data_IF_964155271307
#
_entry.id   IF_964155271307
#
_cell.length_a   1.000
_cell.length_b   1.000
_cell.length_c   1.000
_cell.angle_alpha   90.00
_cell.angle_beta   90.00
_cell.angle_gamma   90.00
#
_symmetry.space_group_name_H-M   'P 1'
#
loop_
_entity.id
_entity.type
_entity.pdbx_description
1 polymer ?
#
# COMPACT_ATOMS: atom_id res chain seq x y z
N UNK A 1 -22.80 18.15 -0.37
CA UNK A 1 -21.81 17.31 0.10
C UNK A 1 -20.20 17.15 -1.13
N UNK A 2 -19.62 18.44 -1.10
CA UNK A 2 -18.85 18.35 -1.94
C UNK A 2 -16.96 19.25 -1.59
N UNK A 3 -17.38 20.06 -0.41
CA UNK A 3 -16.44 20.70 -0.24
C UNK A 3 -15.03 20.00 0.69
N UNK A 4 -15.57 19.55 1.85
CA UNK A 4 -14.46 18.53 2.73
C UNK A 4 -14.37 17.41 2.10
N UNK A 5 -14.59 16.54 1.68
CA UNK A 5 -14.28 15.14 0.61
C UNK A 5 -13.29 16.07 0.03
N UNK A 6 -12.91 17.23 -0.81
CA UNK A 6 -12.18 17.95 -1.87
C UNK A 6 -11.12 17.96 -1.26
N UNK A 7 -11.13 18.77 -0.02
CA UNK A 7 -9.97 19.10 0.88
C UNK A 7 -9.31 18.20 1.57
N UNK A 8 -10.05 17.05 2.33
CA UNK A 8 -9.30 15.80 2.57
C UNK A 8 -8.36 15.23 1.98
N UNK A 9 -9.27 14.94 0.27
CA UNK A 9 -7.76 14.07 -0.60
C UNK A 9 -6.88 14.61 -0.96
N UNK A 10 -6.85 16.20 -1.15
CA UNK A 10 -5.93 17.57 -1.42
C UNK A 10 -5.03 17.09 -0.01
N UNK A 11 -5.55 17.34 1.11
CA UNK A 11 -5.06 17.01 2.21
C UNK A 11 -3.78 15.91 2.10
N UNK A 12 -4.24 14.62 1.70
CA UNK A 12 -3.68 13.66 2.02
C UNK A 12 -2.89 13.01 0.55
N UNK A 13 -2.83 14.02 0.00
CA UNK A 13 -1.91 14.21 -1.21
C UNK A 13 -0.77 14.92 -1.19
N UNK A 14 -0.78 16.14 -0.61
CA UNK A 14 0.37 16.79 -0.04
C UNK A 14 1.13 16.09 1.15
N UNK A 15 0.29 15.60 1.91
CA UNK A 15 1.16 15.22 2.80
C UNK A 15 1.77 13.24 2.80
N UNK A 16 1.10 12.83 2.24
CA UNK A 16 1.59 11.61 1.89
C UNK A 16 2.20 11.18 0.71
N UNK A 17 2.12 11.19 0.20
CA UNK A 17 2.59 11.31 -1.13
C UNK A 17 4.46 11.35 -1.37
N UNK A 18 5.08 12.63 -0.68
CA UNK A 18 6.27 13.04 -0.83
C UNK A 18 6.47 11.99 0.38
N UNK A 19 6.09 11.10 1.21
CA UNK A 19 6.27 9.91 2.07
C UNK A 19 6.63 8.92 1.84
N UNK A 20 5.57 8.13 0.53
CA UNK A 20 5.21 7.64 -0.14
C UNK A 20 6.72 7.65 -1.20
N UNK A 21 6.88 8.59 -2.07
CA UNK A 21 8.18 8.63 -3.03
C UNK A 21 9.30 8.36 -2.03
N UNK A 22 9.01 8.80 -0.44
CA UNK A 22 10.55 9.16 -0.23
C UNK A 22 10.55 7.21 0.24
N UNK A 23 10.03 6.69 0.69
CA UNK A 23 9.98 5.13 1.20
C UNK A 23 10.47 4.26 -0.72
N UNK A 24 10.44 4.76 -1.33
CA UNK A 24 10.75 4.04 -2.90
C UNK A 24 11.49 4.42 -3.93
N UNK A 25 12.29 5.61 -3.19
CA UNK A 25 12.79 6.35 -3.50
C UNK A 25 14.29 5.80 -4.63
N UNK A 26 14.62 4.75 -3.67
CA UNK A 26 15.69 3.78 -4.17
C UNK A 26 15.12 2.02 -4.48
N UNK A 27 14.26 1.86 -4.75
CA UNK A 27 13.74 0.19 -5.00
C UNK A 27 13.73 0.26 -6.56
N UNK A 28 14.15 -1.19 -6.64
CA UNK A 28 14.23 -0.99 -8.50
C UNK A 28 12.91 -1.21 -8.71
N UNK A 29 11.82 -1.76 -8.16
CA UNK A 29 10.47 -2.36 -8.11
C UNK A 29 9.90 -2.04 -7.40
N UNK A 30 8.40 -1.84 -7.38
CA UNK A 30 7.60 -1.14 -6.32
C UNK A 30 6.18 -2.37 -6.99
N UNK A 31 6.01 -3.36 -5.75
CA UNK A 31 4.66 -3.92 -5.91
C UNK A 31 3.44 -3.33 -5.50
N UNK A 32 2.50 -2.65 -5.53
CA UNK A 32 1.20 -2.23 -5.11
C UNK A 32 0.14 -3.57 -5.33
N UNK A 33 -0.46 -3.56 -4.25
CA UNK A 33 -1.56 -4.58 -3.52
C UNK A 33 -2.99 -3.70 -3.28
N UNK A 34 -3.42 -3.42 -4.17
CA UNK A 34 -4.77 -3.03 -4.49
C UNK A 34 -6.18 -3.81 -4.97
N UNK A 35 -7.01 -3.64 -4.28
CA UNK A 35 -8.62 -3.86 -5.47
C UNK A 35 -9.40 -2.76 -5.98
N UNK A 36 -8.98 -2.27 -6.96
CA UNK A 36 -9.52 -1.36 -8.01
C UNK A 36 -8.79 -0.24 -7.89
N UNK A 37 -9.35 0.88 -8.24
CA UNK A 37 -8.37 2.40 -8.65
C UNK A 37 -7.47 2.56 -7.47
N UNK A 38 -6.08 2.32 -7.96
CA UNK A 38 -5.42 2.62 -6.63
C UNK A 38 -4.58 4.22 -6.53
N UNK A 39 -5.23 5.18 -5.48
CA UNK A 39 -4.42 6.46 -5.63
C UNK A 39 -2.93 6.12 -5.50
N UNK A 40 -2.33 4.99 -4.84
CA UNK A 40 -1.00 4.72 -4.72
C UNK A 40 -0.57 4.39 -5.72
N UNK A 41 -0.75 3.75 -7.15
CA UNK A 41 -0.50 3.26 -8.35
C UNK A 41 -0.29 4.69 -8.74
N UNK A 42 -1.46 5.58 -8.93
CA UNK A 42 -1.69 6.82 -9.65
C UNK A 42 -0.34 7.51 -9.44
N UNK A 43 -0.30 7.76 -8.07
CA UNK A 43 0.74 8.65 -7.88
C UNK A 43 2.48 8.17 -7.85
N UNK A 44 2.37 7.00 -7.92
CA UNK A 44 3.98 6.26 -8.30
C UNK A 44 3.90 6.45 -9.46
N UNK A 45 2.94 6.15 -10.72
CA UNK A 45 3.12 6.07 -12.65
C UNK A 45 3.24 7.48 -12.68
N UNK A 46 2.89 8.26 -12.09
CA UNK A 46 3.34 9.76 -12.39
C UNK A 46 4.55 10.15 -11.87
N UNK A 47 4.87 9.63 -10.72
CA UNK A 47 6.43 9.93 -10.60
C UNK A 47 7.25 9.13 -11.04
N UNK A 48 7.12 8.63 -12.26
CA UNK A 48 8.07 7.33 -13.10
C UNK A 48 8.09 6.12 -12.30
N UNK A 49 7.83 5.85 -10.88
CA UNK A 49 8.56 4.45 -10.64
C UNK A 49 7.92 3.06 -11.41
N UNK A 50 8.95 2.27 -11.51
CA UNK A 50 8.47 1.28 -12.09
C UNK A 50 7.90 0.15 -11.00
N UNK A 51 6.54 -0.07 -11.42
CA UNK A 51 5.85 -0.74 -10.44
C UNK A 51 4.71 -2.39 -11.24
N UNK A 52 4.50 -3.02 -10.64
CA UNK A 52 3.11 -3.75 -10.77
C UNK A 52 1.88 -3.64 -9.79
N UNK A 53 0.80 -3.43 -10.33
CA UNK A 53 -0.19 -3.53 -9.67
C UNK A 53 -1.19 -5.18 -9.51
N UNK A 54 -1.04 -5.50 -8.66
CA UNK A 54 -1.98 -7.04 -8.30
C UNK A 54 -2.91 -6.30 -7.11
N UNK A 55 -4.12 -7.67 -7.51
CA UNK A 55 -5.13 -7.83 -6.73
C UNK A 55 -4.43 -8.01 -5.19
N UNK A 56 -5.72 -8.12 -4.15
CA UNK A 56 -5.46 -8.99 -2.99
C UNK A 56 -5.44 -10.31 -2.72
N UNK A 57 -6.10 -10.64 -4.41
CA UNK A 57 -6.21 -12.40 -4.21
C UNK A 57 -4.88 -12.90 -4.04
N UNK A 58 -5.06 -14.05 -3.03
CA UNK A 58 -3.77 -15.11 -2.78
C UNK A 58 -3.01 -15.73 -3.79
N UNK A 59 -4.21 -16.72 -4.53
CA UNK A 59 -3.47 -17.01 -5.77
C UNK A 59 -3.05 -16.15 -6.98
N UNK A 60 -2.96 -14.46 -7.10
CA UNK A 60 -2.54 -13.42 -7.55
C UNK A 60 -0.96 -13.43 -7.37
N UNK A 61 -1.24 -13.43 -6.24
CA UNK A 61 0.47 -12.88 -5.28
C UNK A 61 1.47 -13.38 -5.71
N UNK A 62 1.63 -15.38 -5.50
CA UNK A 62 2.45 -15.60 -5.54
C UNK A 62 3.04 -16.18 -7.37
N UNK A 63 1.73 -15.94 -8.47
CA UNK A 63 2.64 -15.89 -9.92
C UNK A 63 3.30 -14.46 -9.99
N UNK A 64 2.85 -14.05 -9.31
CA UNK A 64 3.56 -12.48 -9.74
C UNK A 64 4.66 -11.94 -8.73
N UNK A 65 5.11 -12.65 -7.71
CA UNK A 65 6.05 -12.63 -6.98
C UNK A 65 7.34 -13.10 -7.84
N UNK A 66 7.35 -14.03 -7.95
CA UNK A 66 8.33 -14.99 -8.71
C UNK A 66 8.22 -14.32 -9.74
N UNK A 67 8.01 -13.46 -10.54
CA UNK A 67 8.20 -12.55 -12.19
C UNK A 67 8.95 -10.82 -11.18
N UNK A 68 8.36 -10.82 -10.40
CA UNK A 68 8.94 -9.06 -10.57
C UNK A 68 9.45 -8.99 -9.42
N UNK A 69 10.20 -9.42 -8.22
CA UNK A 69 11.12 -9.65 -7.58
C UNK A 69 10.92 -8.31 -6.56
N UNK A 70 10.26 -7.47 -6.42
CA UNK A 70 9.95 -6.08 -5.90
C UNK A 70 10.94 -5.96 -4.68
N UNK A 71 11.46 -4.80 -4.42
CA UNK A 71 12.04 -4.43 -3.04
C UNK A 71 11.52 -3.90 -2.17
N UNK A 72 10.01 -3.07 -2.63
CA UNK A 72 9.36 -2.77 -1.70
C UNK A 72 7.67 -3.16 -2.12
N UNK A 73 7.00 -3.93 -1.41
CA UNK A 73 5.42 -3.86 -1.72
C UNK A 73 4.67 -2.97 -0.28
N UNK A 74 4.14 -1.98 -1.12
CA UNK A 74 3.36 -1.17 -0.86
C UNK A 74 1.40 -1.80 -0.94
N UNK A 75 1.23 -1.93 0.05
CA UNK A 75 -0.36 -2.57 0.10
C UNK A 75 -1.69 -1.52 0.62
N UNK A 76 -2.46 -0.99 -0.17
CA UNK A 76 -3.80 -0.20 0.01
C UNK A 76 -4.56 -0.63 0.70
N UNK A 77 -5.23 -0.27 1.98
CA UNK A 77 -6.19 -0.76 2.48
C UNK A 77 -7.18 0.09 2.50
N UNK A 78 -8.27 -0.52 1.73
CA UNK A 78 -9.53 0.34 1.35
C UNK A 78 -9.78 0.68 3.16
N UNK A 79 -11.01 2.00 3.32
CA UNK A 79 -11.37 2.90 4.51
C UNK A 79 -12.26 1.24 4.90
N UNK A 80 -12.98 0.54 4.23
CA UNK A 80 -13.52 -0.16 4.87
C UNK A 80 -13.11 -1.71 4.31
N UNK A 81 -12.91 -2.52 5.27
CA UNK A 81 -12.16 -3.76 4.85
C UNK A 81 -13.42 -4.63 5.18
N UNK A 82 -13.73 -5.56 4.48
CA UNK A 82 -14.50 -7.08 5.38
C UNK A 82 -13.41 -8.27 5.61
N UNK A 83 -14.02 -8.69 6.97
CA UNK A 83 -12.70 -9.49 7.53
C UNK A 83 -12.39 -10.53 7.08
N UNK A 84 -13.26 -11.16 5.83
CA UNK A 84 -12.07 -12.10 4.87
C UNK A 84 -11.25 -11.55 4.05
N UNK A 85 -11.61 -10.13 3.64
CA UNK A 85 -10.55 -9.09 2.99
C UNK A 85 -9.34 -9.31 3.35
N UNK A 86 -9.41 -8.56 5.20
CA UNK A 86 -8.17 -8.79 5.82
C UNK A 86 -7.60 -9.71 5.99
N UNK A 87 -7.98 -10.93 6.33
CA UNK A 87 -7.33 -12.15 6.21
C UNK A 87 -6.61 -12.48 5.21
N UNK A 88 -7.10 -11.97 4.10
CA UNK A 88 -6.28 -12.14 2.61
C UNK A 88 -5.39 -11.07 2.49
N UNK A 89 -5.27 -9.51 2.83
CA UNK A 89 -4.36 -8.75 3.25
C UNK A 89 -3.28 -8.94 4.35
N UNK A 90 -3.16 -9.75 4.85
CA UNK A 90 -2.80 -9.85 6.36
C UNK A 90 -1.92 -11.71 6.17
N UNK A 91 -2.31 -12.03 5.07
CA UNK A 91 -2.30 -13.72 4.92
C UNK A 91 -0.74 -12.88 3.74
N UNK A 92 -1.09 -11.75 2.94
CA UNK A 92 -0.30 -11.26 1.83
C UNK A 92 0.96 -10.73 2.24
N UNK A 93 0.91 -9.42 3.31
CA UNK A 93 1.97 -9.35 4.09
C UNK A 93 2.74 -10.20 4.70
N UNK A 94 2.22 -10.95 5.57
CA UNK A 94 3.56 -12.14 6.05
C UNK A 94 4.35 -12.73 4.83
N UNK A 95 3.65 -12.89 3.96
CA UNK A 95 4.37 -13.73 2.88
C UNK A 95 5.11 -13.14 2.17
N UNK A 96 5.14 -11.40 1.56
CA UNK A 96 6.01 -10.42 1.43
C UNK A 96 6.92 -10.32 2.44
N UNK A 97 6.85 -10.57 3.39
CA UNK A 97 8.11 -10.34 4.79
C UNK A 97 8.67 -11.73 4.97
N UNK A 98 8.00 -12.69 4.64
CA UNK A 98 8.66 -14.31 4.77
C UNK A 98 10.05 -13.96 3.90
N UNK A 99 9.44 -13.30 2.51
CA UNK A 99 10.29 -13.56 1.09
C UNK A 99 11.19 -12.43 1.29
N UNK A 100 11.61 -11.74 2.49
CA UNK A 100 12.45 -10.67 2.55
C UNK A 100 11.99 -8.70 2.13
N UNK A 101 10.35 -8.97 1.39
CA UNK A 101 10.13 -7.87 1.05
C UNK A 101 9.86 -6.55 1.62
N UNK A 102 10.29 -5.58 1.79
CA UNK A 102 9.93 -4.65 3.12
C UNK A 102 7.84 -3.97 2.57
N UNK A 103 7.33 -4.49 3.33
CA UNK A 103 5.98 -4.07 3.70
C UNK A 103 5.52 -2.99 3.83
N UNK A 104 4.92 -2.08 2.74
CA UNK A 104 4.44 -0.39 3.66
C UNK A 104 3.03 -1.14 3.16
N UNK A 105 1.75 -0.67 4.94
CA UNK A 105 0.95 -0.86 4.68
C UNK A 105 0.19 0.75 4.37
N UNK A 106 -0.89 1.24 3.37
CA UNK A 106 -1.51 2.27 3.01
C UNK A 106 -2.86 2.45 3.49
N UNK A 107 -3.72 3.53 3.92
CA UNK A 107 -4.55 3.77 4.25
C UNK A 107 -5.44 4.60 5.26
N UNK A 108 -6.85 4.87 5.19
CA UNK A 108 -7.41 5.42 5.89
C UNK A 108 -7.51 5.37 7.31
N UNK A 109 -7.64 3.91 7.28
CA UNK A 109 -8.05 3.22 8.51
C UNK A 109 -7.32 1.99 8.67
N UNK A 110 -5.81 1.42 8.95
CA UNK A 110 -5.56 0.50 8.85
C UNK A 110 -5.46 -0.17 10.13
N UNK A 111 -6.14 -1.52 10.42
CA UNK A 111 -6.52 -2.07 11.27
C UNK A 111 -5.04 -2.92 11.53
N UNK A 112 -5.20 -2.84 13.23
CA UNK A 112 -4.19 -3.09 14.31
C UNK A 112 -3.33 -4.22 13.98
N UNK A 113 -4.00 -5.19 13.56
CA UNK A 113 -3.68 -6.33 12.97
C UNK A 113 -1.94 -6.21 11.86
N UNK A 114 -2.56 -5.01 10.97
CA UNK A 114 -1.84 -4.89 10.01
C UNK A 114 -0.44 -3.76 10.50
N UNK A 115 -1.30 -2.88 11.42
CA UNK A 115 -0.03 -2.41 11.87
C UNK A 115 0.93 -3.09 12.81
N UNK A 116 0.58 -4.08 13.63
CA UNK A 116 1.47 -5.22 14.43
C UNK A 116 2.00 -5.50 12.97
N UNK A 117 2.00 -5.89 12.28
CA UNK A 117 2.54 -6.54 11.03
C UNK A 117 3.80 -6.64 10.11
N UNK A 118 3.34 -5.27 9.60
CA UNK A 118 3.67 -4.70 8.50
C UNK A 118 5.18 -3.95 8.87
N UNK A 119 6.06 -3.43 7.78
CA UNK A 119 7.28 -3.31 8.54
C UNK A 119 7.49 -1.69 8.38
N UNK A 120 6.19 -0.78 7.86
CA UNK A 120 5.89 0.87 7.80
C UNK A 120 4.61 0.56 7.52
N UNK A 121 3.55 1.50 8.50
CA UNK A 121 2.26 1.82 8.22
C UNK A 121 2.50 3.28 7.83
N UNK A 122 1.39 3.71 7.12
CA UNK A 122 1.48 5.06 6.42
C UNK A 122 -0.27 5.05 7.05
N UNK A 123 -0.71 6.38 8.13
CA UNK A 123 -2.37 5.96 8.08
C UNK A 123 -2.60 7.45 7.29
N UNK A 124 -2.66 7.57 5.94
CA UNK A 124 -3.79 8.77 5.24
C UNK A 124 -4.85 9.86 6.22
N UNK A 125 -4.40 11.02 5.92
CA UNK A 125 -5.30 11.90 6.57
C UNK A 125 -4.89 12.67 7.81
N UNK A 126 -3.79 11.71 8.47
CA UNK A 126 -3.66 11.67 9.72
C UNK A 126 -1.73 12.35 9.12
N UNK A 127 -1.16 11.60 8.35
CA UNK A 127 0.24 11.65 7.95
C UNK A 127 0.87 10.90 9.13
N UNK A 128 0.19 10.16 9.93
CA UNK A 128 1.19 9.35 11.11
C UNK A 128 1.41 8.02 10.32
N UNK A 129 3.03 7.83 10.63
CA UNK A 129 3.81 6.76 10.23
C UNK A 129 3.92 5.81 11.37
N UNK A 130 3.97 4.63 11.09
CA UNK A 130 4.30 3.55 12.62
C UNK A 130 5.13 2.80 12.22
N UNK A 131 6.47 2.52 12.88
CA UNK A 131 7.19 1.20 12.40
C UNK A 131 6.29 -0.15 12.69
#
# INVERSE_FOLDING_TARGET
>A
MKRTQLQVMISDIETCIPLLLNQVRNVRSVLVVSDGESFVATSLRRAGVNMLVISSDANTLKVELDLVKPGIAVIEVPAEVSRCRLSNVAYIVRRLIEEGISTLVIGKKVPRELVDLANKVLVLHTGKTYP
#
